data_IF_578374480744
#
_entry.id   IF_578374480744
#
_cell.length_a   1.000
_cell.length_b   1.000
_cell.length_c   1.000
_cell.angle_alpha   90.00
_cell.angle_beta   90.00
_cell.angle_gamma   90.00
#
_symmetry.space_group_name_H-M   'P 1'
#
loop_
_entity.id
_entity.type
_entity.pdbx_description
1 polymer ?
#
# COMPACT_ATOMS: atom_id res chain seq x y z
N UNK A 1 -8.22 -49.29 -7.77
CA UNK A 1 -7.84 -49.50 -6.65
C UNK A 1 -6.92 -48.09 -6.42
N UNK A 2 -7.47 -47.10 -5.60
CA UNK A 2 -7.31 -45.56 -5.37
C UNK A 2 -5.30 -45.35 -4.25
N UNK A 3 -4.61 -45.01 -4.46
CA UNK A 3 -3.85 -44.38 -3.71
C UNK A 3 -2.67 -43.62 -4.08
N UNK A 4 -2.68 -42.34 -4.49
CA UNK A 4 -3.17 -40.97 -3.32
C UNK A 4 -1.50 -40.86 -3.30
N UNK A 5 -0.19 -40.34 -4.03
CA UNK A 5 1.00 -39.90 -3.97
C UNK A 5 0.63 -38.10 -3.37
N UNK A 6 1.17 -37.73 -2.22
CA UNK A 6 0.38 -36.45 -1.21
C UNK A 6 1.87 -36.02 -2.28
N UNK A 7 1.99 -34.63 -2.62
CA UNK A 7 2.65 -33.31 -2.84
C UNK A 7 2.87 -32.74 -1.78
N UNK A 8 4.54 -33.02 -1.40
CA UNK A 8 4.97 -32.59 -0.13
C UNK A 8 5.68 -31.27 -0.73
N UNK A 9 4.62 -30.18 -0.71
CA UNK A 9 5.50 -28.94 -0.70
C UNK A 9 5.52 -28.32 0.08
N UNK A 10 7.58 -28.37 0.53
CA UNK A 10 8.01 -27.74 1.53
C UNK A 10 8.38 -26.49 0.79
N UNK A 11 7.30 -25.55 1.39
CA UNK A 11 7.27 -23.98 1.76
C UNK A 11 8.50 -23.59 2.54
N UNK A 12 10.39 -23.62 1.98
CA UNK A 12 11.54 -23.51 2.89
C UNK A 12 11.16 -21.47 3.59
N UNK A 13 10.33 -21.62 4.70
CA UNK A 13 10.55 -20.02 5.03
C UNK A 13 11.93 -19.81 5.44
N UNK A 14 13.14 -19.26 4.55
CA UNK A 14 14.06 -18.62 4.95
C UNK A 14 14.06 -17.32 6.04
N UNK A 15 14.53 -17.63 7.20
CA UNK A 15 14.55 -16.72 8.34
C UNK A 15 15.61 -15.16 7.65
N UNK A 16 14.86 -14.55 6.46
CA UNK A 16 15.07 -13.10 6.29
C UNK A 16 15.06 -12.33 7.41
N UNK A 17 15.83 -10.94 8.28
CA UNK A 17 15.39 -10.20 8.78
C UNK A 17 13.91 -10.09 8.67
N UNK A 18 13.32 -9.68 9.77
CA UNK A 18 11.70 -9.28 8.97
C UNK A 18 11.53 -7.78 9.08
N UNK A 19 12.07 -7.55 7.67
CA UNK A 19 10.70 -6.91 7.40
C UNK A 19 9.46 -6.84 6.90
N UNK A 20 8.71 -6.47 7.86
CA UNK A 20 7.24 -7.33 7.47
C UNK A 20 6.58 -7.02 6.54
N UNK A 21 6.65 -8.12 5.95
CA UNK A 21 5.41 -8.61 4.37
C UNK A 21 4.55 -7.77 4.28
N UNK A 22 3.52 -6.62 3.99
CA UNK A 22 2.59 -5.38 3.90
C UNK A 22 1.59 -5.91 2.95
N UNK A 23 2.03 -6.42 1.62
CA UNK A 23 1.32 -6.76 0.27
C UNK A 23 1.53 -8.14 -0.21
N UNK A 24 0.54 -9.13 -0.08
CA UNK A 24 -0.24 -10.23 -0.68
C UNK A 24 -0.33 -10.13 -2.15
N UNK A 25 0.03 -11.24 -2.45
CA UNK A 25 -0.55 -11.31 -4.21
C UNK A 25 -1.83 -12.32 -4.37
N UNK A 26 -2.76 -12.51 -4.67
CA UNK A 26 -3.86 -12.99 -4.43
C UNK A 26 -4.66 -12.93 -5.62
N UNK A 27 -5.47 -14.70 -5.86
CA UNK A 27 -6.36 -14.71 -7.01
C UNK A 27 -8.21 -14.56 -6.49
N UNK A 28 -8.22 -13.71 -5.25
CA UNK A 28 -9.23 -14.12 -4.54
C UNK A 28 -10.13 -12.47 -4.50
N UNK A 29 -9.20 -11.35 -5.09
CA UNK A 29 -9.66 -10.00 -5.22
C UNK A 29 -9.89 -9.58 -6.46
N UNK A 30 -11.14 -8.70 -7.04
CA UNK A 30 -10.78 -7.95 -7.74
C UNK A 30 -10.06 -6.63 -8.37
N UNK A 31 -9.42 -5.94 -7.52
CA UNK A 31 -8.57 -5.37 -7.69
C UNK A 31 -7.37 -5.03 -6.26
N UNK A 32 -7.57 -4.46 -5.75
CA UNK A 32 -6.69 -4.57 -4.32
C UNK A 32 -7.93 -4.02 -2.76
N UNK A 33 -7.32 -5.11 -2.17
CA UNK A 33 -8.33 -4.79 -0.73
C UNK A 33 -7.43 -4.63 0.49
N UNK A 34 -8.00 -4.66 1.57
CA UNK A 34 -6.68 -4.27 2.59
C UNK A 34 -7.42 -5.06 3.83
N UNK A 35 -6.34 -5.00 4.94
CA UNK A 35 -6.83 -6.09 6.21
C UNK A 35 -6.16 -5.02 7.01
N UNK A 36 -7.04 -4.15 7.94
CA UNK A 36 -5.91 -3.03 9.29
C UNK A 36 -6.35 -4.30 10.25
N UNK A 37 -5.20 -4.23 10.99
CA UNK A 37 -4.94 -5.02 12.21
C UNK A 37 -5.07 -4.10 13.67
N UNK A 38 -5.08 -3.50 14.45
CA UNK A 38 -4.12 -2.97 15.90
C UNK A 38 -4.05 -4.59 17.11
N UNK A 39 -2.26 -4.74 16.69
CA UNK A 39 -1.81 -5.05 17.77
C UNK A 39 -1.07 -4.60 18.64
N UNK A 40 -0.56 -5.27 19.88
CA UNK A 40 -0.21 -4.89 21.27
C UNK A 40 1.20 -5.52 21.30
N UNK A 41 2.03 -5.12 21.62
CA UNK A 41 3.32 -5.64 22.34
C UNK A 41 3.33 -5.45 23.79
N UNK A 42 3.69 -6.39 24.37
CA UNK A 42 3.66 -6.74 25.54
C UNK A 42 5.51 -5.91 26.44
N UNK A 43 5.33 -6.00 27.96
CA UNK A 43 6.48 -5.76 28.58
C UNK A 43 7.68 -6.56 27.89
N UNK A 44 7.48 -8.13 27.30
CA UNK A 44 8.58 -8.59 26.90
C UNK A 44 8.72 -8.92 25.35
N UNK A 45 8.30 -7.30 24.73
CA UNK A 45 8.31 -7.24 23.18
C UNK A 45 7.98 -8.05 22.06
N UNK A 46 7.13 -8.69 23.19
CA UNK A 46 6.27 -10.02 22.06
C UNK A 46 5.03 -9.11 21.46
N UNK A 47 4.30 -9.36 20.02
CA UNK A 47 2.98 -9.66 20.16
C UNK A 47 1.91 -10.49 20.79
N UNK A 48 1.42 -10.19 21.61
CA UNK A 48 0.28 -10.63 22.50
C UNK A 48 -0.81 -11.01 22.16
N UNK A 49 -1.45 -9.76 21.51
CA UNK A 49 -2.78 -9.26 20.67
C UNK A 49 -2.90 -8.94 19.57
N UNK A 50 -3.59 -9.36 18.56
CA UNK A 50 -3.92 -8.71 17.59
C UNK A 50 -5.55 -8.81 17.28
N UNK A 51 -6.14 -7.75 16.75
CA UNK A 51 -7.73 -7.46 16.48
C UNK A 51 -8.09 -7.32 14.89
N UNK A 52 -8.55 -7.63 14.26
CA UNK A 52 -9.35 -6.84 13.07
C UNK A 52 -9.90 -5.90 13.06
N UNK A 53 -9.83 -4.44 12.28
CA UNK A 53 -10.80 -3.27 12.33
C UNK A 53 -11.54 -3.41 11.16
N UNK A 54 -12.51 -4.44 11.56
CA UNK A 54 -13.26 -4.42 10.22
C UNK A 54 -14.08 -3.36 9.34
N UNK A 55 -14.24 -2.08 9.96
CA UNK A 55 -14.49 -0.91 10.11
C UNK A 55 -13.76 -0.36 8.55
N UNK A 56 -12.15 -1.52 8.67
CA UNK A 56 -11.45 -0.78 8.05
C UNK A 56 -10.41 -1.21 7.13
N UNK A 57 -11.55 -2.68 7.36
CA UNK A 57 -10.66 -3.80 6.24
C UNK A 57 -11.84 -4.16 5.24
N UNK A 58 -11.18 -4.12 3.81
CA UNK A 58 -12.35 -4.42 2.71
C UNK A 58 -12.37 -5.71 2.02
N UNK A 59 -11.13 -6.46 2.70
CA UNK A 59 -10.73 -8.07 2.39
C UNK A 59 -11.63 -8.94 3.32
N UNK A 60 -11.99 -10.21 2.55
CA UNK A 60 -13.05 -10.70 3.07
C UNK A 60 -12.48 -12.59 3.39
N UNK A 61 -11.70 -12.46 2.75
CA UNK A 61 -11.32 -14.23 3.21
C UNK A 61 -10.46 -14.29 4.65
N UNK A 62 -10.88 -15.01 5.12
CA UNK A 62 -11.17 -15.19 6.94
C UNK A 62 -9.49 -15.89 6.54
N UNK A 63 -9.38 -17.14 5.93
CA UNK A 63 -8.22 -17.86 6.22
C UNK A 63 -7.19 -16.83 5.76
N UNK A 64 -7.20 -15.87 5.06
CA UNK A 64 -5.93 -14.90 4.86
C UNK A 64 -5.99 -14.62 6.25
N UNK A 65 -6.51 -13.62 6.40
CA UNK A 65 -6.89 -12.90 7.59
C UNK A 65 -6.40 -13.62 8.94
N UNK A 66 -6.74 -15.09 9.09
CA UNK A 66 -6.22 -15.80 10.42
C UNK A 66 -4.70 -15.98 10.28
N UNK A 67 -4.31 -15.99 8.83
CA UNK A 67 -2.93 -16.43 8.76
C UNK A 67 -2.09 -15.27 9.20
N UNK A 68 -2.46 -14.01 8.52
CA UNK A 68 -2.27 -12.79 8.74
C UNK A 68 -1.99 -12.61 10.57
N UNK A 69 -2.51 -12.77 11.45
CA UNK A 69 -2.75 -12.77 12.80
C UNK A 69 -2.45 -13.57 13.46
N UNK A 70 -1.98 -15.17 12.97
CA UNK A 70 -1.06 -15.95 13.52
C UNK A 70 0.76 -15.73 13.31
N UNK A 71 1.11 -15.25 11.87
CA UNK A 71 2.13 -14.38 11.46
C UNK A 71 2.49 -13.22 12.58
N UNK A 72 1.41 -12.46 12.76
CA UNK A 72 1.85 -11.41 13.91
C UNK A 72 2.21 -11.77 15.35
N UNK A 73 1.50 -12.91 15.79
CA UNK A 73 1.17 -13.07 17.17
C UNK A 73 2.80 -14.40 17.39
N UNK A 74 2.93 -14.18 15.84
CA UNK A 74 4.71 -15.20 16.13
C UNK A 74 6.31 -14.18 16.20
N UNK A 75 6.01 -12.58 16.32
CA UNK A 75 6.99 -11.82 15.86
C UNK A 75 7.01 -10.76 17.86
N UNK A 76 8.21 -11.23 17.89
CA UNK A 76 9.13 -10.59 19.23
C UNK A 76 10.00 -9.96 18.71
N UNK A 77 9.90 -8.69 18.93
CA UNK A 77 10.95 -7.48 19.01
C UNK A 77 12.17 -7.89 19.94
N UNK A 78 13.63 -6.73 19.80
CA UNK A 78 14.46 -6.81 20.86
C UNK A 78 13.78 -6.43 22.50
N UNK A 79 14.46 -7.17 23.06
CA UNK A 79 13.87 -6.79 24.46
C UNK A 79 13.64 -4.97 24.64
N UNK A 80 14.62 -4.16 23.95
CA UNK A 80 15.45 -2.81 24.37
C UNK A 80 14.08 -2.03 23.59
N UNK A 81 12.92 -2.84 22.98
CA UNK A 81 12.60 -1.74 21.80
C UNK A 81 11.54 -0.77 22.47
N UNK A 82 11.16 0.12 21.49
CA UNK A 82 10.35 1.22 22.29
C UNK A 82 8.88 0.85 22.13
N UNK A 83 8.61 0.01 21.47
CA UNK A 83 7.62 -1.13 20.59
C UNK A 83 6.29 -1.54 21.93
N UNK A 84 7.63 -1.52 22.69
CA UNK A 84 6.81 -2.31 24.57
C UNK A 84 6.05 -1.38 24.93
N UNK A 85 4.46 -2.50 25.54
CA UNK A 85 3.50 -1.72 26.35
C UNK A 85 2.72 -0.74 25.69
N UNK A 86 2.70 -1.08 24.25
CA UNK A 86 1.53 -0.39 23.43
C UNK A 86 0.79 -0.61 22.05
N UNK A 87 0.22 -0.58 21.68
CA UNK A 87 -0.53 -0.84 20.91
C UNK A 87 -0.47 -0.23 19.24
N UNK A 88 -0.64 -0.78 18.17
CA UNK A 88 -0.16 -0.04 17.06
C UNK A 88 -1.17 -0.42 16.06
N UNK A 89 -2.13 0.10 14.90
CA UNK A 89 -2.10 0.03 13.81
C UNK A 89 -1.50 -0.26 12.50
N UNK A 90 -1.89 -1.75 11.43
CA UNK A 90 -0.88 -2.07 10.90
C UNK A 90 -1.80 -2.50 9.63
N UNK A 91 -1.53 -1.83 8.50
CA UNK A 91 -2.78 -2.04 7.30
C UNK A 91 -1.46 -3.24 6.25
N UNK A 92 -2.24 -4.20 6.02
CA UNK A 92 -2.04 -5.43 5.01
C UNK A 92 -2.75 -4.95 3.51
N UNK A 93 -1.91 -5.24 2.52
CA UNK A 93 -2.70 -5.16 1.21
C UNK A 93 -2.86 -6.65 0.19
N UNK A 94 -3.98 -6.78 0.06
CA UNK A 94 -4.00 -8.22 -0.78
C UNK A 94 -4.41 -7.87 -2.14
N UNK A 95 -3.71 -7.93 -3.30
CA UNK A 95 -3.19 -7.15 -4.84
C UNK A 95 -3.88 -8.59 -5.68
N UNK A 96 -4.58 -8.26 -6.79
CA UNK A 96 -4.65 -9.08 -7.52
C UNK A 96 -3.43 -9.64 -8.30
N UNK A 97 -3.08 -11.07 -8.44
CA UNK A 97 -1.93 -11.29 -9.02
C UNK A 97 -2.01 -10.66 -10.34
N UNK A 98 -2.53 -11.03 -11.03
CA UNK A 98 -2.46 -10.50 -12.38
C UNK A 98 -2.34 -8.62 -12.61
N UNK A 99 -1.49 -7.80 -11.59
CA UNK A 99 -1.11 -6.45 -11.73
C UNK A 99 0.02 -6.92 -11.24
N UNK A 100 1.06 -8.01 -11.11
CA UNK A 100 2.24 -8.06 -11.21
C UNK A 100 2.97 -7.73 -12.64
N UNK A 101 2.35 -8.59 -13.64
CA UNK A 101 2.43 -7.94 -15.18
C UNK A 101 1.57 -6.94 -15.82
N UNK A 102 0.87 -6.61 -15.24
CA UNK A 102 -0.26 -5.91 -15.78
C UNK A 102 0.45 -4.59 -16.72
N UNK A 103 0.41 -3.89 -17.77
CA UNK A 103 0.74 -2.29 -17.97
C UNK A 103 -1.10 -2.28 -18.94
N UNK A 104 -1.55 -1.32 -19.16
CA UNK A 104 -2.14 -0.13 -20.15
C UNK A 104 -1.54 -0.58 -21.47
N UNK A 105 -2.04 -0.55 -22.29
CA UNK A 105 -1.93 -0.52 -24.07
C UNK A 105 -1.94 0.70 -23.89
N UNK A 106 -1.60 1.62 -25.01
CA UNK A 106 -1.15 2.61 -25.61
C UNK A 106 -2.50 3.50 -25.92
N UNK A 107 -3.76 2.67 -25.89
CA UNK A 107 -5.51 3.15 -26.05
C UNK A 107 -5.28 3.46 -24.83
N UNK A 108 -5.08 2.88 -23.98
CA UNK A 108 -5.77 3.25 -22.69
C UNK A 108 -4.82 3.73 -21.53
N UNK A 109 -3.64 3.39 -21.65
CA UNK A 109 -2.69 5.26 -21.41
C UNK A 109 -3.07 6.54 -22.07
N UNK A 110 -3.69 6.18 -23.32
CA UNK A 110 -4.43 7.97 -23.63
C UNK A 110 -5.58 8.40 -22.74
N UNK A 111 -6.15 7.16 -22.21
CA UNK A 111 -7.39 8.08 -21.38
C UNK A 111 -6.77 8.40 -20.11
N UNK A 112 -6.01 7.92 -19.87
CA UNK A 112 -5.46 8.48 -18.35
C UNK A 112 -4.76 10.19 -18.53
N UNK A 113 -4.92 10.92 -19.76
CA UNK A 113 -5.17 11.86 -19.84
C UNK A 113 -5.75 13.00 -18.33
N UNK A 114 -7.17 12.32 -18.39
CA UNK A 114 -8.01 12.71 -17.52
C UNK A 114 -7.47 13.05 -15.78
N UNK A 115 -6.40 12.37 -15.42
CA UNK A 115 -5.71 11.90 -13.93
C UNK A 115 -4.96 13.37 -14.08
N UNK A 116 -4.23 13.90 -15.40
CA UNK A 116 -3.08 14.81 -14.77
C UNK A 116 -3.61 16.06 -14.04
N UNK A 117 -5.34 16.19 -13.99
CA UNK A 117 -5.20 17.25 -13.48
C UNK A 117 -6.77 16.78 -12.61
N UNK A 118 -7.20 17.28 -11.31
CA UNK A 118 -8.37 17.28 -10.41
C UNK A 118 -8.30 16.81 -9.05
N UNK A 119 -9.11 16.37 -8.55
CA UNK A 119 -8.99 16.32 -6.99
C UNK A 119 -9.12 14.66 -6.84
N UNK A 120 -7.99 14.32 -6.13
CA UNK A 120 -8.24 12.93 -6.03
C UNK A 120 -8.32 12.49 -4.34
N UNK A 121 -7.67 11.33 -4.11
CA UNK A 121 -7.98 10.50 -2.46
C UNK A 121 -7.24 9.06 -2.48
N UNK A 122 -6.81 8.50 -1.85
CA UNK A 122 -6.51 6.96 -1.52
C UNK A 122 -7.29 6.40 -1.56
N UNK A 123 -7.64 5.36 -1.80
CA UNK A 123 -8.85 3.83 -1.61
C UNK A 123 -8.13 3.47 -0.18
N UNK A 124 -7.26 3.57 0.08
CA UNK A 124 -6.60 2.85 1.25
C UNK A 124 -6.62 3.90 2.28
N UNK A 125 -7.44 2.87 3.61
CA UNK A 125 -8.54 3.51 4.49
C UNK A 125 -7.07 4.29 5.57
N UNK A 126 -6.03 3.97 5.21
CA UNK A 126 -4.68 4.67 6.36
C UNK A 126 -4.56 6.11 5.54
N UNK A 127 -4.92 6.46 4.59
CA UNK A 127 -4.71 7.60 3.89
C UNK A 127 -5.84 8.32 3.00
N UNK A 128 -7.06 7.68 3.68
CA UNK A 128 -8.50 8.28 3.01
C UNK A 128 -8.65 9.11 3.33
N UNK A 129 -7.96 10.19 4.18
CA UNK A 129 -8.27 11.51 4.99
C UNK A 129 -7.42 12.63 4.20
N UNK A 130 -6.45 11.97 3.29
CA UNK A 130 -5.53 12.60 2.64
C UNK A 130 -6.50 12.99 1.13
N UNK A 131 -6.50 14.40 0.80
CA UNK A 131 -6.83 15.10 -0.30
C UNK A 131 -5.16 15.49 -1.10
N UNK A 132 -5.73 15.02 -2.24
CA UNK A 132 -4.58 15.11 -2.95
C UNK A 132 -5.40 16.04 -4.30
N UNK A 133 -4.42 17.05 -4.16
CA UNK A 133 -4.81 18.21 -5.49
C UNK A 133 -3.67 18.17 -6.38
N UNK A 134 -4.03 18.21 -7.72
CA UNK A 134 -3.38 17.78 -8.74
C UNK A 134 -3.21 18.58 -9.92
N UNK A 135 -2.21 19.35 -10.35
CA UNK A 135 -2.45 19.94 -12.10
C UNK A 135 -1.31 19.49 -12.31
N UNK A 136 -0.85 19.95 -13.58
CA UNK A 136 -0.01 19.57 -14.51
C UNK A 136 1.29 18.96 -14.15
N UNK A 137 1.81 20.16 -13.50
CA UNK A 137 3.22 20.24 -13.10
C UNK A 137 3.36 20.04 -11.39
N UNK A 138 2.46 20.02 -10.41
CA UNK A 138 2.26 20.00 -9.00
C UNK A 138 1.06 19.06 -8.54
N UNK A 139 1.42 18.12 -7.29
CA UNK A 139 0.79 17.82 -6.39
C UNK A 139 0.57 17.85 -5.37
N UNK A 140 -0.56 18.26 -4.56
CA UNK A 140 -0.17 18.88 -3.00
C UNK A 140 -1.42 18.09 -2.58
N UNK A 141 -1.03 17.44 -1.32
CA UNK A 141 -1.20 16.17 -0.41
C UNK A 141 -1.93 17.36 1.38
N UNK A 142 -2.87 16.89 1.31
CA UNK A 142 -3.68 17.54 2.27
C UNK A 142 -3.71 16.35 3.43
N UNK A 143 -3.42 15.81 4.55
CA UNK A 143 -3.59 15.66 5.52
C UNK A 143 -4.67 15.72 6.76
N UNK A 144 -5.43 14.80 7.35
CA UNK A 144 -6.51 15.23 8.26
C UNK A 144 -5.87 16.38 9.96
N UNK A 145 -4.49 15.25 9.94
CA UNK A 145 -3.65 15.50 10.93
C UNK A 145 -2.74 17.29 10.47
N UNK A 146 -3.45 17.98 9.30
CA UNK A 146 -2.60 18.63 8.77
C UNK A 146 -1.33 18.57 8.01
N UNK A 147 -0.69 17.23 8.00
CA UNK A 147 0.48 17.13 7.01
C UNK A 147 0.13 17.55 5.65
N UNK A 148 1.31 18.10 5.19
CA UNK A 148 1.06 18.64 3.80
C UNK A 148 2.42 18.07 3.09
N UNK A 149 2.42 18.05 1.89
CA UNK A 149 3.22 17.37 0.83
C UNK A 149 3.14 17.98 -0.46
N UNK A 150 4.34 18.68 -0.80
CA UNK A 150 4.05 19.20 -2.08
C UNK A 150 5.20 18.34 -3.61
N UNK A 151 4.87 17.45 -4.03
CA UNK A 151 5.65 17.13 -5.20
C UNK A 151 5.43 17.84 -6.58
N UNK A 152 6.73 18.28 -7.17
CA UNK A 152 6.62 18.74 -8.42
C UNK A 152 6.64 17.32 -9.07
N UNK A 153 5.35 17.13 -10.37
CA UNK A 153 5.22 16.26 -11.48
C UNK A 153 5.58 16.35 -12.68
N UNK A 154 6.51 15.26 -13.34
CA UNK A 154 7.09 15.08 -14.56
C UNK A 154 6.15 14.14 -15.53
N UNK A 155 5.13 14.13 -16.01
CA UNK A 155 4.75 13.29 -16.96
C UNK A 155 5.44 12.56 -18.04
N UNK A 156 6.12 11.36 -18.02
CA UNK A 156 6.61 10.64 -19.07
C UNK A 156 5.90 9.91 -19.80
N UNK A 157 4.56 10.04 -19.80
CA UNK A 157 3.96 9.53 -20.79
C UNK A 157 2.10 9.71 -20.15
N UNK A 158 1.12 9.48 -20.45
CA UNK A 158 -0.24 9.61 -20.18
C UNK A 158 -0.75 9.12 -18.80
N UNK A 159 0.11 7.65 -18.65
CA UNK A 159 0.23 7.05 -17.76
C UNK A 159 1.38 6.62 -16.93
N UNK A 160 2.63 7.17 -17.04
CA UNK A 160 3.59 7.15 -16.15
C UNK A 160 4.09 8.88 -16.10
N UNK A 161 4.51 9.17 -14.79
CA UNK A 161 4.82 10.51 -14.02
C UNK A 161 5.76 10.30 -12.89
N UNK A 162 6.40 10.86 -12.76
CA UNK A 162 7.81 11.19 -11.89
C UNK A 162 7.28 11.96 -10.96
N UNK A 163 7.17 11.60 -9.72
CA UNK A 163 7.06 12.66 -8.45
C UNK A 163 8.52 12.94 -7.80
N UNK A 164 8.57 14.62 -8.07
CA UNK A 164 9.51 14.28 -6.67
C UNK A 164 9.09 15.53 -5.44
N UNK A 165 9.51 15.34 -4.39
CA UNK A 165 8.85 15.66 -3.57
C UNK A 165 9.61 17.56 -3.00
N UNK A 166 9.17 18.15 -2.79
CA UNK A 166 9.98 19.45 -3.06
C UNK A 166 9.87 20.13 -1.72
N UNK A 167 8.62 20.15 -1.07
CA UNK A 167 8.26 20.82 0.40
C UNK A 167 7.33 19.88 1.35
N UNK A 168 7.64 19.50 2.47
CA UNK A 168 7.43 19.21 3.56
C UNK A 168 7.25 19.88 4.69
N UNK A 169 5.62 20.13 5.47
CA UNK A 169 6.01 20.90 7.25
C UNK A 169 5.98 19.54 8.43
N UNK A 170 5.95 18.01 7.57
CA UNK A 170 5.99 16.70 8.36
C UNK A 170 7.32 16.39 8.65
N UNK A 171 7.88 16.50 10.13
CA UNK A 171 9.62 16.46 10.49
C UNK A 171 9.94 15.09 9.59
N UNK A 172 8.97 14.26 9.57
CA UNK A 172 9.93 12.58 9.64
C UNK A 172 10.01 12.83 8.19
N UNK A 173 9.59 13.57 7.23
CA UNK A 173 9.86 12.87 5.73
C UNK A 173 10.60 14.22 5.41
N UNK A 174 10.89 15.33 5.87
CA UNK A 174 11.61 16.71 5.40
C UNK A 174 13.14 15.75 4.93
N UNK A 175 13.80 14.67 5.37
CA UNK A 175 14.81 14.13 4.71
C UNK A 175 14.93 13.66 3.14
N UNK A 176 13.54 13.12 2.42
CA UNK A 176 13.10 12.64 1.77
C UNK A 176 13.05 13.91 0.63
N UNK A 177 13.52 14.88 0.95
CA UNK A 177 13.15 16.22 -0.15
C UNK A 177 14.04 16.25 -1.67
N UNK A 178 13.80 15.75 -2.89
CA UNK A 178 14.55 15.66 -3.80
C UNK A 178 14.33 14.47 -3.89
N UNK A 179 14.29 13.39 -3.09
CA UNK A 179 13.69 12.11 -3.55
C UNK A 179 12.33 11.76 -4.47
N UNK A 180 12.45 11.03 -5.82
CA UNK A 180 11.67 10.90 -6.81
C UNK A 180 10.52 9.20 -6.22
N UNK A 181 9.32 9.57 -6.57
CA UNK A 181 8.68 8.47 -6.79
C UNK A 181 8.33 8.07 -8.14
N UNK A 182 8.41 7.37 -9.07
CA UNK A 182 8.03 7.21 -10.33
C UNK A 182 6.51 6.39 -10.25
N UNK A 183 5.38 6.63 -10.87
CA UNK A 183 4.03 6.19 -10.99
C UNK A 183 3.74 5.55 -11.80
N UNK A 184 3.32 4.70 -12.11
CA UNK A 184 3.09 4.42 -13.51
C UNK A 184 1.62 3.26 -13.41
N UNK A 185 0.59 3.92 -13.92
CA UNK A 185 -0.44 3.66 -13.66
C UNK A 185 -0.86 2.36 -14.72
N UNK A 186 -1.56 0.93 -14.02
CA UNK A 186 -1.85 -0.06 -14.44
C UNK A 186 -2.65 -0.57 -14.48
N UNK A 187 -3.77 -0.34 -14.28
CA UNK A 187 -5.12 -0.30 -14.67
C UNK A 187 -6.17 0.71 -14.60
N UNK A 188 -7.24 0.63 -15.11
CA UNK A 188 -8.24 1.57 -15.31
C UNK A 188 -9.70 0.87 -14.22
N UNK A 189 -10.03 1.19 -13.53
CA UNK A 189 -11.14 1.10 -13.05
C UNK A 189 -12.79 1.48 -13.45
N UNK A 190 -13.86 1.19 -13.37
CA UNK A 190 -15.64 1.41 -14.06
C UNK A 190 -15.85 2.10 -13.26
N UNK A 191 -15.47 2.33 -12.07
CA UNK A 191 -15.89 3.74 -11.14
C UNK A 191 -14.75 4.91 -11.14
N UNK A 192 -14.19 4.99 -12.42
CA UNK A 192 -13.38 6.26 -12.79
C UNK A 192 -11.63 6.11 -12.08
N UNK A 193 -11.73 5.51 -11.15
CA UNK A 193 -10.63 5.11 -10.19
C UNK A 193 -9.27 4.54 -10.98
N UNK A 194 -8.33 4.28 -10.30
CA UNK A 194 -7.09 3.58 -11.42
C UNK A 194 -6.12 3.35 -9.96
N UNK A 195 -5.82 1.87 -10.82
CA UNK A 195 -4.47 1.46 -9.81
C UNK A 195 -2.93 1.70 -10.61
N UNK A 196 -2.41 1.78 -9.55
CA UNK A 196 -1.16 2.47 -9.91
C UNK A 196 0.25 1.13 -9.07
N UNK A 197 1.22 0.88 -9.59
CA UNK A 197 2.30 0.43 -8.61
C UNK A 197 3.44 1.88 -9.15
N UNK A 198 3.91 1.81 -7.65
CA UNK A 198 5.29 3.05 -7.49
C UNK A 198 6.71 2.62 -7.50
N UNK A 199 7.66 3.12 -8.11
CA UNK A 199 8.67 2.70 -7.58
C UNK A 199 9.61 4.04 -6.76
N UNK A 200 9.92 3.86 -5.43
CA UNK A 200 10.79 5.13 -5.19
C UNK A 200 12.26 5.11 -5.25
N UNK A 201 13.26 6.04 -5.21
CA UNK A 201 14.49 6.12 -5.14
C UNK A 201 15.28 5.69 -3.94
N UNK A 202 14.17 5.85 -2.80
CA UNK A 202 14.56 5.54 -1.10
C UNK A 202 14.18 4.44 -0.63
N UNK A 203 13.43 3.61 -1.61
CA UNK A 203 12.81 2.48 -1.05
C UNK A 203 12.77 1.46 -2.58
N UNK A 204 13.39 -0.26 -2.00
CA UNK A 204 13.28 -0.99 -3.12
C UNK A 204 11.82 -1.66 -3.47
N UNK A 205 11.08 -1.24 -2.51
CA UNK A 205 9.76 -1.97 -2.76
C UNK A 205 8.79 -1.71 -3.81
N UNK A 206 8.18 -1.91 -4.75
CA UNK A 206 7.44 -1.59 -5.33
C UNK A 206 5.77 -1.29 -4.56
N UNK A 207 5.48 -0.85 -4.80
CA UNK A 207 4.15 -0.55 -3.73
C UNK A 207 2.79 -0.35 -4.69
N UNK A 208 1.74 -1.06 -4.85
CA UNK A 208 0.65 -0.80 -5.25
C UNK A 208 -0.52 0.02 -4.43
N UNK A 209 -1.32 0.51 -5.27
CA UNK A 209 -2.57 1.19 -4.29
C UNK A 209 -3.78 1.57 -5.83
N UNK A 210 -4.88 2.39 -4.65
CA UNK A 210 -5.60 2.92 -5.99
C UNK A 210 -5.47 4.17 -5.67
N UNK A 211 -6.00 5.31 -6.52
CA UNK A 211 -6.34 6.43 -6.71
C UNK A 211 -7.79 6.82 -7.19
N UNK A 212 -8.69 7.12 -6.27
CA UNK A 212 -9.85 7.72 -6.81
C UNK A 212 -10.24 8.89 -6.93
N UNK A 213 -10.56 9.20 -8.25
CA UNK A 213 -10.90 10.89 -8.32
C UNK A 213 -11.98 11.29 -7.43
N UNK A 214 -12.28 12.57 -7.41
CA UNK A 214 -13.34 12.82 -6.84
C UNK A 214 -13.28 14.59 -6.70
N UNK A 215 -15.28 14.73 -6.74
CA UNK A 215 -15.70 16.10 -6.79
C UNK A 215 -14.90 17.07 -5.75
N UNK A 216 -14.87 18.25 -5.82
CA UNK A 216 -14.37 19.30 -4.94
C UNK A 216 -15.47 19.74 -4.07
#
# INVERSE_FOLDING_TARGET
MRYFIVVFLMVCFSKTHAQGQSQFFVDDVESIEYVTVNFCVDNEAKISKVTVKEEETTYKNTENIERIRQYLLGIQYYPNSKLKNNCYDSTFKFINYTYQEKKLTEKECNLCEKFKKGFFEYDNFQYRDTKIKRTKKIQKELSKDGSRLIYEIKWLSNCIYLLTQKRTNTPRLKHLKGEEILVEIIDLLDDGSYVYKTEATYDKDIIYGIIKKIEE
#
